data_IF_394836784822
#
_entry.id   IF_394836784822
#
_cell.length_a   1.000
_cell.length_b   1.000
_cell.length_c   1.000
_cell.angle_alpha   90.00
_cell.angle_beta   90.00
_cell.angle_gamma   90.00
#
_symmetry.space_group_name_H-M   'P 1'
#
loop_
_entity.id
_entity.type
_entity.pdbx_description
1 polymer ?
#
# COMPACT_ATOMS: atom_id res chain seq x y z
N UNK A 1 -13.77 10.39 -24.02
CA UNK A 1 -12.43 9.57 -23.37
C UNK A 1 -12.52 10.07 -21.96
N UNK A 2 -12.67 9.74 -21.30
CA UNK A 2 -11.97 10.20 -19.56
C UNK A 2 -10.63 9.84 -19.93
N UNK A 3 -9.73 10.81 -19.23
CA UNK A 3 -8.33 10.43 -18.92
C UNK A 3 -8.14 9.23 -18.08
N UNK A 4 -7.31 8.08 -18.35
CA UNK A 4 -7.29 6.83 -17.60
C UNK A 4 -6.16 7.29 -16.49
N UNK A 5 -6.92 7.94 -15.12
CA UNK A 5 -6.09 8.02 -14.36
C UNK A 5 -5.17 7.03 -13.49
N UNK A 6 -5.72 5.71 -14.03
CA UNK A 6 -5.18 4.07 -14.11
C UNK A 6 -3.96 3.89 -14.12
N UNK A 7 -3.19 4.04 -15.43
CA UNK A 7 -2.40 3.37 -16.12
C UNK A 7 -0.91 3.72 -15.63
N UNK A 8 -0.75 4.91 -14.51
CA UNK A 8 0.43 5.05 -13.66
C UNK A 8 0.65 4.93 -12.34
N UNK A 9 -0.48 4.25 -11.76
CA UNK A 9 -0.44 4.63 -10.33
C UNK A 9 0.67 3.18 -9.89
N UNK A 10 1.80 3.19 -9.03
CA UNK A 10 2.23 1.64 -8.69
C UNK A 10 1.99 1.74 -7.60
N UNK A 11 1.65 0.26 -6.98
CA UNK A 11 1.18 0.12 -5.41
C UNK A 11 2.17 -1.09 -5.16
N UNK A 12 2.78 -0.81 -3.84
CA UNK A 12 3.65 -1.69 -3.55
C UNK A 12 3.08 -2.29 -2.45
N UNK A 13 3.18 -3.70 -2.31
CA UNK A 13 1.89 -4.71 -1.77
C UNK A 13 3.38 -5.68 -0.94
N UNK A 14 3.10 -5.46 0.32
CA UNK A 14 3.82 -5.91 1.27
C UNK A 14 3.14 -6.91 2.71
N UNK A 15 3.21 -8.52 2.16
CA UNK A 15 2.39 -9.22 2.47
C UNK A 15 3.72 -10.83 2.43
N UNK A 16 3.37 -11.31 3.40
CA UNK A 16 3.96 -12.74 3.74
C UNK A 16 3.47 -14.10 3.40
N UNK A 17 2.17 -13.99 3.35
CA UNK A 17 1.56 -14.87 2.61
C UNK A 17 1.62 -15.17 0.94
N UNK A 18 2.09 -16.19 0.44
CA UNK A 18 2.29 -15.92 -0.90
C UNK A 18 1.46 -15.81 -2.03
N UNK A 19 0.39 -16.63 -1.09
CA UNK A 19 -1.39 -16.96 -1.97
C UNK A 19 -2.00 -15.71 -1.69
N UNK A 20 -1.95 -14.99 -0.87
CA UNK A 20 -2.58 -13.72 -0.68
C UNK A 20 -1.71 -12.00 -1.12
N UNK A 21 -0.46 -12.60 -1.87
CA UNK A 21 0.48 -11.55 -2.07
C UNK A 21 -0.19 -11.80 -3.81
N UNK A 22 -0.10 -12.63 -3.89
CA UNK A 22 -0.55 -13.27 -5.74
C UNK A 22 -1.94 -12.69 -5.98
N UNK A 23 -2.90 -13.01 -4.98
CA UNK A 23 -4.31 -12.59 -5.28
C UNK A 23 -4.34 -10.67 -5.15
N UNK A 24 -3.99 -10.89 -4.91
CA UNK A 24 -4.15 -9.07 -4.68
C UNK A 24 -3.23 -8.38 -5.68
N UNK A 25 -2.42 -8.76 -6.00
CA UNK A 25 -1.08 -8.80 -7.05
C UNK A 25 -2.53 -8.52 -8.17
N UNK A 26 -2.63 -9.63 -8.55
CA UNK A 26 -3.13 -9.93 -10.19
C UNK A 26 -4.51 -9.23 -10.10
N UNK A 27 -5.05 -9.11 -9.13
CA UNK A 27 -6.57 -7.90 -8.79
C UNK A 27 -5.91 -6.73 -9.05
N UNK A 28 -5.17 -6.27 -8.62
CA UNK A 28 -4.79 -4.71 -8.76
C UNK A 28 -4.35 -4.81 -10.05
N UNK A 29 -3.59 -5.28 -10.89
CA UNK A 29 -3.09 -5.87 -12.15
C UNK A 29 -4.23 -5.36 -13.11
N UNK A 30 -5.14 -6.43 -13.35
CA UNK A 30 -6.21 -6.68 -13.83
C UNK A 30 -7.42 -5.25 -13.87
N UNK A 31 -7.02 -4.92 -12.84
CA UNK A 31 -7.55 -3.02 -12.83
C UNK A 31 -7.27 -2.25 -13.17
N UNK A 32 -5.42 -2.12 -13.76
CA UNK A 32 -4.81 -1.45 -14.15
C UNK A 32 -3.55 -0.89 -13.55
N UNK A 33 -3.62 -0.93 -12.44
CA UNK A 33 -2.12 -1.08 -11.45
C UNK A 33 -0.64 -1.70 -11.80
N UNK A 34 -0.35 -0.33 -11.70
CA UNK A 34 1.26 -1.20 -11.67
C UNK A 34 1.60 -1.89 -10.09
N UNK A 35 2.07 -3.10 -10.47
CA UNK A 35 2.21 -3.75 -8.83
C UNK A 35 3.87 -4.27 -8.54
N UNK A 36 4.27 -3.82 -7.39
CA UNK A 36 5.63 -4.14 -6.80
C UNK A 36 5.24 -5.07 -5.58
N UNK A 37 5.64 -6.03 -5.49
CA UNK A 37 5.84 -7.07 -4.77
C UNK A 37 6.43 -7.50 -4.20
N UNK A 38 6.75 -7.27 -2.18
CA UNK A 38 7.43 -7.51 -1.16
C UNK A 38 6.59 -8.50 -0.15
N UNK A 39 7.50 -9.75 0.28
CA UNK A 39 7.78 -10.73 1.18
C UNK A 39 8.00 -10.06 2.54
N UNK A 40 8.53 -9.13 2.73
CA UNK A 40 9.32 -9.01 3.80
C UNK A 40 8.98 -7.57 3.77
N UNK A 41 9.51 -6.72 4.95
CA UNK A 41 9.37 -5.21 5.10
C UNK A 41 10.96 -5.25 4.65
N UNK A 42 11.80 -5.33 4.68
CA UNK A 42 13.25 -5.22 4.50
C UNK A 42 13.26 -5.12 2.72
N UNK A 43 12.94 -6.37 2.15
CA UNK A 43 12.72 -6.87 0.27
C UNK A 43 12.04 -4.54 -0.11
N UNK A 44 10.73 -4.44 1.21
CA UNK A 44 9.99 -3.39 0.67
C UNK A 44 10.82 -2.12 0.78
N UNK A 45 11.38 -1.90 1.90
CA UNK A 45 12.59 -0.88 1.67
C UNK A 45 13.44 -0.95 0.97
N UNK A 46 14.06 -1.81 0.60
CA UNK A 46 14.99 -1.71 -0.45
C UNK A 46 14.49 -1.52 -2.03
N UNK A 47 13.20 -2.08 -2.21
CA UNK A 47 12.54 -1.31 -3.21
C UNK A 47 12.04 0.06 -3.53
N UNK A 48 11.23 0.80 -2.10
CA UNK A 48 11.45 2.15 -2.30
C UNK A 48 12.77 3.07 -2.48
N UNK A 49 14.27 2.44 -1.36
CA UNK A 49 15.41 2.96 -1.63
C UNK A 49 16.00 3.21 -3.33
N UNK A 50 15.49 1.86 -4.07
CA UNK A 50 16.20 1.55 -5.55
C UNK A 50 15.73 3.10 -6.26
N UNK A 51 14.88 3.87 -6.01
CA UNK A 51 14.05 5.06 -6.34
C UNK A 51 13.12 4.86 -8.08
N UNK A 52 12.53 3.17 -7.67
CA UNK A 52 11.46 3.08 -7.93
C UNK A 52 9.94 4.12 -7.76
N UNK A 53 9.50 4.32 -8.70
CA UNK A 53 8.15 4.89 -8.83
C UNK A 53 7.48 3.91 -8.01
N UNK A 54 6.67 4.75 -6.42
CA UNK A 54 5.56 3.75 -5.81
C UNK A 54 4.67 5.57 -5.33
N UNK A 55 3.52 4.92 -5.55
CA UNK A 55 2.62 6.03 -5.15
C UNK A 55 1.77 5.59 -4.08
N UNK A 56 1.43 4.33 -3.34
CA UNK A 56 0.58 3.57 -2.72
C UNK A 56 1.73 2.58 -1.95
N UNK A 57 1.83 2.60 -0.64
CA UNK A 57 2.27 1.39 0.19
C UNK A 57 1.08 0.73 0.38
N UNK A 58 0.54 -0.52 0.33
CA UNK A 58 -0.32 -1.24 1.18
C UNK A 58 0.67 -2.48 1.86
N UNK A 59 0.56 -2.52 3.31
CA UNK A 59 0.92 -3.26 4.24
C UNK A 59 0.27 -4.27 4.97
N UNK A 60 0.23 -5.41 5.52
CA UNK A 60 0.25 -6.45 6.80
C UNK A 60 0.86 -5.90 7.48
N UNK A 61 0.03 -4.99 9.16
CA UNK A 61 0.92 -4.59 9.49
C UNK A 61 1.76 -5.66 10.73
N UNK A 62 1.11 -7.25 10.39
CA UNK A 62 1.95 -9.14 10.75
C UNK A 62 2.76 -8.94 9.91
N UNK A 63 3.85 -8.41 9.64
CA UNK A 63 5.19 -9.06 9.10
C UNK A 63 5.90 -9.64 10.05
N UNK A 64 6.08 -11.01 9.59
CA UNK A 64 7.19 -11.71 10.34
C UNK A 64 8.59 -11.00 9.97
N UNK A 65 9.80 -11.11 10.56
CA UNK A 65 10.68 -10.65 11.37
C UNK A 65 11.11 -9.41 12.51
N UNK A 66 12.58 -8.54 12.33
CA UNK A 66 12.80 -7.42 13.08
C UNK A 66 12.06 -6.35 12.35
N UNK A 67 11.10 -6.17 11.35
CA UNK A 67 10.93 -5.03 11.40
C UNK A 67 9.10 -5.55 10.93
N UNK A 68 8.18 -5.13 11.11
CA UNK A 68 6.66 -5.06 11.17
C UNK A 68 6.15 -3.83 10.27
N UNK A 69 4.70 -3.96 9.85
CA UNK A 69 4.21 -2.79 9.01
C UNK A 69 4.18 -2.26 9.32
N UNK A 70 4.01 -1.65 10.73
CA UNK A 70 4.02 -0.32 11.61
C UNK A 70 5.24 0.55 11.31
N UNK A 71 6.62 -0.34 11.42
CA UNK A 71 8.22 0.31 11.76
C UNK A 71 8.21 0.43 9.84
N UNK A 72 8.11 -0.43 9.44
CA UNK A 72 7.92 -0.12 7.58
C UNK A 72 7.20 1.43 7.30
N UNK A 73 6.08 1.52 7.23
CA UNK A 73 5.29 2.76 7.08
C UNK A 73 5.71 4.15 7.75
N UNK A 74 6.74 3.93 9.05
CA UNK A 74 7.17 4.60 9.45
C UNK A 74 8.29 5.02 9.00
N UNK A 75 9.39 4.20 8.77
CA UNK A 75 10.65 4.46 7.84
C UNK A 75 10.50 4.96 6.48
N UNK A 76 9.56 4.37 5.68
CA UNK A 76 8.91 5.06 4.49
C UNK A 76 8.78 6.19 4.48
N UNK A 77 7.79 7.04 5.26
CA UNK A 77 7.54 8.31 5.44
C UNK A 77 8.43 8.91 6.09
N UNK A 78 9.37 8.49 7.04
CA UNK A 78 10.84 9.42 6.62
C UNK A 78 11.73 9.77 5.30
N UNK A 79 11.84 8.52 4.38
CA UNK A 79 11.84 9.18 3.11
C UNK A 79 10.60 9.87 1.88
N UNK A 80 9.85 9.17 2.22
CA UNK A 80 8.33 9.94 0.87
C UNK A 80 7.09 10.18 2.05
N UNK A 81 7.83 11.30 2.68
CA UNK A 81 6.64 11.73 3.51
C UNK A 81 5.13 11.66 3.08
N UNK A 82 5.05 12.39 2.04
CA UNK A 82 3.16 12.11 1.17
C UNK A 82 2.72 10.97 1.10
N UNK A 83 3.63 9.79 1.34
CA UNK A 83 3.34 8.65 0.52
C UNK A 83 2.24 7.59 0.90
N UNK A 84 0.97 7.65 0.18
CA UNK A 84 0.07 7.03 0.94
C UNK A 84 0.04 5.86 1.45
N UNK A 85 -0.41 5.18 2.45
CA UNK A 85 -0.49 4.34 3.11
C UNK A 85 -1.49 3.10 3.65
N UNK A 86 -1.85 1.72 3.31
CA UNK A 86 -2.74 0.97 4.04
C UNK A 86 -2.40 0.22 4.64
N UNK A 87 -2.90 0.46 5.83
CA UNK A 87 -2.85 -0.85 6.33
C UNK A 87 -3.84 -1.95 6.28
N UNK A 88 -3.18 -2.92 6.32
CA UNK A 88 -4.15 -4.14 6.39
C UNK A 88 -4.24 -4.80 7.96
N UNK A 89 -5.35 -4.95 8.32
CA UNK A 89 -5.16 -5.98 9.92
C UNK A 89 -6.33 -6.69 10.33
N UNK A 90 -6.29 -7.97 10.57
CA UNK A 90 -6.99 -8.88 11.29
C UNK A 90 -7.63 -8.16 12.40
N UNK A 91 -6.86 -7.25 13.51
CA UNK A 91 -7.32 -7.47 15.06
C UNK A 91 -7.90 -5.41 15.23
N UNK A 92 -8.76 -5.50 16.14
CA UNK A 92 -8.51 -4.08 17.05
C UNK A 92 -7.69 -3.33 17.05
N UNK A 93 -7.48 -2.53 15.98
CA UNK A 93 -5.87 -1.99 16.38
C UNK A 93 -6.01 -0.11 16.82
N UNK A 94 -5.05 -0.86 17.99
CA UNK A 94 -4.56 0.38 18.65
C UNK A 94 -4.21 1.26 18.41
N UNK A 95 -5.04 2.65 17.72
CA UNK A 95 -4.41 3.65 17.02
C UNK A 95 -3.04 4.29 17.10
N UNK A 96 -1.89 4.05 17.83
CA UNK A 96 -0.71 4.87 18.68
C UNK A 96 0.21 4.47 17.47
N UNK A 97 0.78 3.71 16.80
CA UNK A 97 1.63 3.51 15.64
C UNK A 97 1.30 3.49 14.32
N UNK A 98 0.45 4.19 13.91
CA UNK A 98 -0.22 4.92 12.47
C UNK A 98 0.43 6.13 12.05
N UNK A 99 1.17 5.79 10.90
CA UNK A 99 1.51 7.46 10.03
C UNK A 99 0.05 8.11 9.56
N UNK A 100 0.42 10.08 10.04
CA UNK A 100 -0.44 10.45 10.05
C UNK A 100 -1.75 10.28 7.89
N UNK A 101 -2.47 10.39 8.06
CA UNK A 101 -3.16 9.86 6.77
C UNK A 101 -3.13 8.66 5.87
N UNK A 102 -2.70 8.12 7.32
CA UNK A 102 -3.15 5.65 6.78
C UNK A 102 -4.25 5.92 6.82
N UNK A 103 -4.96 4.77 5.55
CA UNK A 103 -6.21 4.00 6.21
C UNK A 103 -6.04 2.79 6.33
N UNK A 104 -6.86 2.35 6.91
CA UNK A 104 -6.83 0.97 7.22
C UNK A 104 -7.96 0.01 6.62
N UNK A 105 -7.16 -1.15 6.04
CA UNK A 105 -8.12 -2.29 5.81
C UNK A 105 -8.50 -3.75 6.45
N UNK A 106 -9.47 -3.67 7.05
CA UNK A 106 -9.65 -4.94 7.87
C UNK A 106 -9.59 -6.40 7.36
N UNK A 107 -9.28 -6.92 8.01
CA UNK A 107 -8.99 -8.71 7.71
C UNK A 107 -10.83 -9.23 7.86
N UNK A 108 -11.29 -9.98 6.78
CA UNK A 108 -11.00 -10.14 5.77
C UNK A 108 -11.31 -9.33 5.18
N UNK A 109 -10.57 -8.85 3.96
CA UNK A 109 -10.97 -7.79 2.54
C UNK A 109 -11.44 -8.78 1.31
N UNK A 110 -12.10 -8.30 0.59
CA UNK A 110 -12.00 -8.34 -0.61
C UNK A 110 -10.72 -7.75 -1.91
N UNK A 111 -9.80 -8.14 -2.93
CA UNK A 111 -8.84 -7.81 -3.13
C UNK A 111 -9.46 -6.58 -3.95
N UNK A 112 -10.66 -6.58 -4.28
CA UNK A 112 -11.26 -4.86 -5.09
C UNK A 112 -11.08 -3.96 -3.54
N UNK A 113 -11.85 -4.27 -2.73
CA UNK A 113 -11.26 -2.91 -1.97
C UNK A 113 -10.52 -2.38 -1.93
N UNK A 114 -9.20 -3.31 -2.03
CA UNK A 114 -7.82 -2.48 -2.02
C UNK A 114 -7.44 -1.58 -3.39
N UNK A 115 -8.08 -2.27 -4.55
CA UNK A 115 -8.29 -1.24 -5.50
C UNK A 115 -9.37 -0.21 -5.23
N UNK A 116 -10.63 -0.11 -4.39
CA UNK A 116 -11.35 0.78 -4.59
C UNK A 116 -10.74 1.96 -3.20
N UNK A 117 -9.84 1.59 -2.38
CA UNK A 117 -8.99 2.29 -1.25
C UNK A 117 -8.34 3.31 -2.23
N UNK A 118 -7.57 2.43 -2.69
CA UNK A 118 -6.45 3.22 -3.71
C UNK A 118 -6.80 4.37 -4.71
N UNK A 119 -7.76 3.75 -5.40
CA UNK A 119 -8.46 5.11 -6.17
C UNK A 119 -9.26 6.07 -5.27
N UNK A 120 -9.78 5.95 -4.36
CA UNK A 120 -10.34 6.92 -3.00
C UNK A 120 -9.16 8.19 -2.58
N UNK A 121 -7.97 7.13 -2.58
CA UNK A 121 -6.64 7.73 -1.71
C UNK A 121 -6.22 8.88 -3.42
N UNK A 122 -6.11 8.28 -4.47
CA UNK A 122 -5.91 9.08 -5.35
C UNK A 122 -6.51 10.35 -5.97
N UNK A 123 -8.05 9.62 -6.60
CA UNK A 123 -9.02 10.93 -6.46
C UNK A 123 -9.03 11.90 -5.30
N UNK A 124 -8.99 11.66 -4.14
CA UNK A 124 -8.68 12.82 -3.28
C UNK A 124 -7.23 13.41 -3.33
N UNK A 125 -6.28 13.13 -3.80
CA UNK A 125 -5.15 13.59 -4.12
C UNK A 125 -4.90 14.75 -5.48
N UNK A 126 -5.79 14.09 -6.31
CA UNK A 126 -6.17 15.54 -7.34
C UNK A 126 -7.13 16.17 -7.44
N UNK A 127 -7.64 16.72 -6.02
CA UNK A 127 -8.11 17.78 -5.75
C UNK A 127 -7.65 19.20 -5.68
N UNK A 128 -6.25 18.99 -6.03
CA UNK A 128 -5.40 20.37 -5.78
C UNK A 128 -5.76 21.38 -6.40
N UNK A 129 -6.79 22.22 -6.74
CA UNK A 129 -6.93 23.78 -6.44
C UNK A 129 -6.71 24.29 -7.82
N UNK A 130 -7.38 24.32 -8.78
CA UNK A 130 -7.72 25.71 -9.58
C UNK A 130 -7.88 26.86 -8.83
#
# INVERSE_FOLDING_TARGET
MRPDIANDVTVLIVEDEPLVLDMISQELTDQGFSVLEADTAEAALSIIQSGQSVDVLFTDIRLPGEMDGWRLAATVRECKPELPVIYATGYTVERAEQVPGSVFLKKPYRPSAIAETIRTLMGAGNGRAN
#
